data_IF_188069537153
#
_entry.id   IF_188069537153
#
_cell.length_a   1.000
_cell.length_b   1.000
_cell.length_c   1.000
_cell.angle_alpha   90.00
_cell.angle_beta   90.00
_cell.angle_gamma   90.00
#
_symmetry.space_group_name_H-M   'P 1'
#
loop_
_entity.id
_entity.type
_entity.pdbx_description
1 polymer ?
#
# COMPACT_ATOMS: atom_id res chain seq x y z
N UNK A 1 -12.09 -25.62 4.23
CA UNK A 1 -12.48 -24.46 4.38
C UNK A 1 -12.75 -22.98 3.85
N UNK A 2 -13.17 -22.58 3.24
CA UNK A 2 -12.79 -21.31 2.69
C UNK A 2 -12.38 -20.19 3.95
N UNK A 3 -11.94 -19.14 2.89
CA UNK A 3 -11.49 -18.21 4.11
C UNK A 3 -13.12 -17.18 4.65
N UNK A 4 -14.10 -17.49 3.81
CA UNK A 4 -15.33 -15.90 4.40
C UNK A 4 -15.75 -17.45 5.59
N UNK A 5 -15.83 -18.61 5.75
CA UNK A 5 -16.29 -19.45 7.12
C UNK A 5 -15.55 -19.12 8.00
N UNK A 6 -14.08 -19.17 7.82
CA UNK A 6 -12.82 -18.75 9.10
C UNK A 6 -13.02 -16.94 9.35
N UNK A 7 -13.75 -16.35 9.07
CA UNK A 7 -14.25 -15.28 9.17
C UNK A 7 -15.43 -14.86 9.64
N UNK A 8 -16.55 -15.99 9.00
CA UNK A 8 -18.03 -16.09 10.07
C UNK A 8 -17.87 -16.33 11.37
N UNK A 9 -16.77 -17.36 11.57
CA UNK A 9 -16.87 -18.05 12.83
C UNK A 9 -15.96 -17.34 14.06
N UNK A 10 -15.11 -16.86 13.66
CA UNK A 10 -14.57 -16.15 14.20
C UNK A 10 -15.71 -14.44 14.77
N UNK A 11 -15.87 -14.51 13.75
CA UNK A 11 -17.35 -13.03 14.35
C UNK A 11 -18.30 -13.52 15.42
N UNK A 12 -19.08 -14.85 15.11
CA UNK A 12 -20.33 -15.04 15.71
C UNK A 12 -19.66 -16.05 16.84
N UNK A 13 -18.37 -16.07 17.10
CA UNK A 13 -17.54 -16.44 18.63
C UNK A 13 -16.99 -15.24 19.35
N UNK A 14 -17.01 -14.29 18.63
CA UNK A 14 -16.57 -13.03 19.41
C UNK A 14 -18.43 -12.56 19.87
N UNK A 15 -19.66 -12.44 19.23
CA UNK A 15 -20.41 -12.38 19.52
C UNK A 15 -21.25 -13.50 20.70
N UNK A 16 -20.61 -14.26 20.48
CA UNK A 16 -21.18 -15.99 21.37
C UNK A 16 -20.37 -15.04 22.69
N UNK A 17 -18.79 -14.72 23.04
CA UNK A 17 -18.65 -14.98 24.20
C UNK A 17 -19.21 -13.22 24.84
N UNK A 18 -19.01 -12.44 23.85
CA UNK A 18 -19.92 -11.10 24.57
C UNK A 18 -21.54 -11.36 24.88
N UNK A 19 -22.59 -11.89 24.05
CA UNK A 19 -23.92 -12.63 24.61
C UNK A 19 -23.69 -13.31 26.17
N UNK A 20 -22.81 -14.01 25.90
CA UNK A 20 -22.64 -14.74 27.59
C UNK A 20 -22.27 -14.08 28.67
N UNK A 21 -21.04 -12.92 28.21
CA UNK A 21 -20.76 -12.17 29.33
C UNK A 21 -21.94 -11.07 30.14
N UNK A 22 -22.60 -10.56 29.38
CA UNK A 22 -23.59 -9.67 29.32
C UNK A 22 -24.63 -10.36 29.91
N UNK A 23 -25.32 -11.98 29.51
CA UNK A 23 -26.22 -12.89 30.05
C UNK A 23 -25.74 -13.11 31.74
N UNK A 24 -24.28 -13.41 31.84
CA UNK A 24 -23.75 -13.21 33.03
C UNK A 24 -23.71 -12.06 33.65
N UNK A 25 -23.62 -10.71 33.42
CA UNK A 25 -23.80 -10.33 34.15
C UNK A 25 -25.23 -9.85 34.70
N UNK A 26 -26.32 -10.33 33.82
CA UNK A 26 -27.65 -9.33 34.37
C UNK A 26 -27.94 -10.80 35.47
N UNK A 27 -27.65 -11.69 35.28
CA UNK A 27 -28.29 -13.01 36.12
C UNK A 27 -27.58 -12.57 37.59
N UNK A 28 -26.27 -12.24 37.46
CA UNK A 28 -25.96 -12.27 39.04
C UNK A 28 -25.99 -10.57 39.67
N UNK A 29 -26.63 -9.92 38.73
CA UNK A 29 -27.21 -8.01 39.42
C UNK A 29 -28.26 -8.85 39.75
N UNK A 30 -28.98 -9.62 39.00
CA UNK A 30 -30.57 -9.77 39.77
C UNK A 30 -31.02 -10.96 40.51
N UNK A 31 -29.59 -12.10 41.00
CA UNK A 31 -29.67 -13.05 41.63
C UNK A 31 -29.17 -12.96 43.24
N UNK A 32 -27.98 -11.77 43.24
CA UNK A 32 -27.30 -11.40 44.53
C UNK A 32 -27.05 -9.76 44.53
N UNK A 33 -27.64 -9.08 44.59
CA UNK A 33 -27.22 -7.43 44.49
C UNK A 33 -26.45 -7.22 45.76
N UNK A 34 -25.79 -8.43 46.64
CA UNK A 34 -25.26 -7.84 47.69
C UNK A 34 -23.51 -7.87 47.72
N UNK A 35 -23.21 -8.97 46.78
CA UNK A 35 -22.20 -9.55 46.08
C UNK A 35 -20.97 -8.54 45.56
N UNK A 36 -20.11 -8.63 45.98
CA UNK A 36 -18.37 -7.64 45.79
C UNK A 36 -18.59 -7.84 44.25
N UNK A 37 -18.78 -6.80 43.56
CA UNK A 37 -18.89 -6.85 42.02
C UNK A 37 -17.30 -6.59 41.06
N UNK A 38 -16.01 -6.10 42.07
CA UNK A 38 -15.27 -5.85 41.67
C UNK A 38 -14.72 -7.02 40.66
N UNK A 39 -14.49 -8.31 41.33
CA UNK A 39 -13.79 -9.41 40.10
C UNK A 39 -14.53 -9.25 38.97
N UNK A 40 -16.04 -9.12 39.14
CA UNK A 40 -16.58 -9.09 37.74
C UNK A 40 -16.20 -8.00 36.89
N UNK A 41 -16.49 -6.47 37.42
CA UNK A 41 -15.68 -5.70 36.61
C UNK A 41 -14.49 -5.91 35.57
N UNK A 42 -13.98 -6.31 36.44
CA UNK A 42 -12.38 -6.74 36.19
C UNK A 42 -12.36 -7.58 34.90
N UNK A 43 -13.42 -8.65 34.88
CA UNK A 43 -13.62 -9.69 33.73
C UNK A 43 -14.20 -8.88 32.75
N UNK A 44 -15.26 -8.04 33.06
CA UNK A 44 -15.37 -7.22 32.03
C UNK A 44 -14.81 -6.01 30.62
N UNK A 45 -14.24 -5.81 32.02
CA UNK A 45 -13.15 -4.52 31.11
C UNK A 45 -11.95 -5.78 30.66
N UNK A 46 -11.16 -6.47 30.63
CA UNK A 46 -10.66 -7.91 30.04
C UNK A 46 -11.33 -7.97 28.83
N UNK A 47 -12.87 -8.26 28.82
CA UNK A 47 -13.46 -8.85 28.19
C UNK A 47 -13.78 -7.41 27.23
N UNK A 48 -13.93 -6.95 27.35
CA UNK A 48 -14.07 -5.48 26.42
C UNK A 48 -12.86 -4.92 25.99
N UNK A 49 -12.11 -4.55 26.51
CA UNK A 49 -10.54 -4.73 26.18
C UNK A 49 -9.69 -5.64 24.99
N UNK A 50 -9.93 -6.71 25.16
CA UNK A 50 -9.87 -7.73 24.21
C UNK A 50 -10.67 -7.68 22.97
N UNK A 51 -12.09 -7.23 23.17
CA UNK A 51 -12.85 -7.45 22.03
C UNK A 51 -12.20 -5.91 21.21
N UNK A 52 -12.06 -4.98 21.72
CA UNK A 52 -11.74 -3.81 21.16
C UNK A 52 -10.31 -3.71 20.75
N UNK A 53 -9.49 -4.80 20.79
CA UNK A 53 -8.03 -4.83 20.57
C UNK A 53 -8.54 -5.38 19.00
N UNK A 54 -9.08 -7.25 19.28
CA UNK A 54 -9.97 -7.93 18.01
C UNK A 54 -10.11 -7.11 16.90
N UNK A 55 -11.05 -6.28 17.05
CA UNK A 55 -11.79 -5.00 16.35
C UNK A 55 -10.89 -4.29 15.18
N UNK A 56 -9.83 -3.59 16.21
CA UNK A 56 -8.60 -3.51 15.68
C UNK A 56 -7.90 -3.75 14.72
N UNK A 57 -7.36 -4.51 15.58
CA UNK A 57 -6.58 -5.99 14.23
C UNK A 57 -7.63 -6.18 13.65
N UNK A 58 -8.65 -6.79 13.29
CA UNK A 58 -9.27 -6.93 12.12
C UNK A 58 -9.14 -5.79 11.10
N UNK A 59 -9.69 -4.32 11.37
CA UNK A 59 -9.37 -3.13 10.89
C UNK A 59 -8.19 -3.18 9.91
N UNK A 60 -7.66 -3.17 10.27
CA UNK A 60 -6.08 -2.99 10.32
C UNK A 60 -5.10 -4.09 8.90
N UNK A 61 -6.07 -5.16 9.14
CA UNK A 61 -5.53 -6.22 8.72
C UNK A 61 -7.02 -6.41 7.37
N UNK A 62 -7.95 -6.20 7.33
CA UNK A 62 -8.90 -5.95 6.41
C UNK A 62 -8.41 -4.18 5.16
N UNK A 63 -7.89 -3.25 6.33
CA UNK A 63 -7.50 -2.28 5.42
C UNK A 63 -6.03 -3.17 4.50
N UNK A 64 -4.92 -3.50 4.97
CA UNK A 64 -4.03 -4.11 4.51
C UNK A 64 -4.07 -5.42 3.43
N UNK A 65 -5.17 -6.03 3.67
CA UNK A 65 -5.96 -6.93 2.26
C UNK A 65 -6.52 -5.99 1.14
N UNK A 66 -6.99 -5.59 1.58
CA UNK A 66 -7.47 -4.08 0.69
C UNK A 66 -6.44 -3.51 -0.04
N UNK A 67 -5.73 -3.27 0.80
CA UNK A 67 -4.66 -2.34 -0.30
C UNK A 67 -3.69 -3.50 -1.28
N UNK A 68 -3.30 -4.59 -0.75
CA UNK A 68 -3.12 -5.71 -2.15
C UNK A 68 -3.86 -5.41 -2.74
N UNK A 69 -5.02 -5.67 -2.66
CA UNK A 69 -5.83 -5.92 -4.15
C UNK A 69 -5.55 -4.62 -4.99
N UNK A 70 -5.39 -3.92 -4.30
CA UNK A 70 -5.94 -2.70 -5.09
C UNK A 70 -4.41 -2.85 -6.47
N UNK A 71 -3.27 -3.01 -5.78
CA UNK A 71 -1.93 -2.70 -6.18
C UNK A 71 -2.01 -4.21 -6.90
N UNK A 72 -2.69 -5.24 -6.68
CA UNK A 72 -2.66 -6.63 -7.67
C UNK A 72 -3.51 -6.05 -8.52
N UNK A 73 -4.71 -5.90 -8.64
CA UNK A 73 -5.57 -5.05 -9.74
C UNK A 73 -4.68 -4.40 -11.01
N UNK A 74 -3.83 -3.55 -10.29
CA UNK A 74 -3.48 -2.34 -11.41
C UNK A 74 -2.35 -3.13 -11.83
N UNK A 75 -1.87 -4.39 -11.01
CA UNK A 75 -0.45 -4.82 -11.90
C UNK A 75 -0.83 -6.00 -12.72
N UNK A 76 -2.24 -6.72 -13.08
CA UNK A 76 -2.93 -7.38 -13.48
C UNK A 76 -3.43 -6.54 -14.90
N UNK A 77 -3.85 -5.57 -14.79
CA UNK A 77 -4.46 -4.87 -15.69
C UNK A 77 -3.21 -4.33 -16.30
N UNK A 78 -2.33 -3.43 -16.03
CA UNK A 78 -1.01 -3.10 -16.49
C UNK A 78 -0.20 -4.53 -17.47
N UNK A 79 -0.05 -5.82 -17.05
CA UNK A 79 0.44 -6.41 -17.29
C UNK A 79 -0.52 -7.43 -18.62
N UNK A 80 -1.63 -6.85 -18.67
CA UNK A 80 -2.52 -7.23 -19.90
C UNK A 80 -2.01 -6.27 -20.51
N UNK A 81 -1.90 -5.02 -20.65
CA UNK A 81 -1.55 -3.88 -21.63
C UNK A 81 -0.22 -4.30 -22.03
N UNK A 82 0.65 -4.36 -21.61
CA UNK A 82 2.30 -4.83 -21.75
C UNK A 82 2.63 -5.67 -20.77
N UNK A 83 2.88 -7.12 -21.17
CA UNK A 83 3.20 -8.46 -19.93
C UNK A 83 5.20 -8.09 -19.53
N UNK A 84 5.65 -7.40 -20.68
CA UNK A 84 7.54 -7.46 -20.62
C UNK A 84 7.63 -6.31 -18.99
N UNK A 85 6.55 -5.50 -18.41
CA UNK A 85 6.61 -4.23 -17.80
C UNK A 85 6.67 -4.78 -16.08
N UNK A 86 8.26 -4.43 -15.79
CA UNK A 86 8.74 -3.99 -14.52
C UNK A 86 7.65 -3.00 -13.70
N UNK A 87 6.83 -3.50 -12.50
CA UNK A 87 5.86 -3.01 -11.72
C UNK A 87 6.25 -2.48 -10.46
N UNK A 88 6.50 -1.24 -10.29
CA UNK A 88 7.07 -1.14 -8.92
C UNK A 88 5.97 0.29 -7.99
N UNK A 89 5.32 -0.41 -6.93
CA UNK A 89 4.64 0.27 -6.35
C UNK A 89 5.25 1.70 -5.51
N UNK A 90 4.56 2.86 -5.76
CA UNK A 90 5.75 3.67 -5.62
C UNK A 90 4.26 4.94 -4.65
N UNK A 91 4.82 5.69 -3.98
CA UNK A 91 4.21 6.94 -3.45
C UNK A 91 5.03 8.32 -4.07
N UNK A 92 4.16 9.17 -4.58
CA UNK A 92 4.72 10.79 -5.66
C UNK A 92 5.63 11.39 -4.71
N UNK A 93 6.24 12.44 -4.76
CA UNK A 93 6.91 13.02 -3.84
C UNK A 93 6.02 14.31 -4.28
N UNK A 94 6.23 15.35 -3.34
CA UNK A 94 5.74 17.30 -3.95
C UNK A 94 6.32 17.39 -5.01
N UNK A 95 7.72 17.13 -5.62
CA UNK A 95 8.51 17.61 -6.80
C UNK A 95 7.56 16.39 -8.08
N UNK A 96 7.47 15.59 -7.80
CA UNK A 96 6.42 14.28 -8.82
C UNK A 96 5.07 15.12 -8.68
N UNK A 97 4.15 15.16 -8.09
CA UNK A 97 3.16 16.02 -8.17
C UNK A 97 3.26 17.23 -9.12
N UNK A 98 4.12 18.50 -8.73
CA UNK A 98 4.26 19.70 -9.10
C UNK A 98 4.60 19.00 -10.82
N UNK A 99 5.70 17.97 -10.97
CA UNK A 99 5.90 17.76 -12.72
C UNK A 99 4.62 17.15 -13.42
N UNK A 100 3.76 16.15 -12.94
CA UNK A 100 3.00 15.93 -13.52
C UNK A 100 1.41 16.77 -13.54
N UNK A 101 1.49 17.67 -12.67
CA UNK A 101 0.26 19.14 -12.54
C UNK A 101 0.94 19.50 -13.61
N UNK A 102 1.97 19.97 -13.81
CA UNK A 102 2.42 20.99 -15.00
C UNK A 102 2.22 20.34 -16.54
N UNK A 103 2.43 18.92 -16.36
CA UNK A 103 2.30 18.27 -17.78
C UNK A 103 0.91 18.29 -17.91
N UNK A 104 0.07 17.43 -17.17
CA UNK A 104 -1.64 17.37 -16.99
C UNK A 104 -1.93 17.94 -15.80
N UNK A 105 -2.30 19.15 -16.32
CA UNK A 105 -3.37 20.31 -15.26
C UNK A 105 -4.50 19.62 -14.62
N UNK A 106 -5.03 18.73 -15.35
CA UNK A 106 -6.83 18.00 -15.66
C UNK A 106 -6.64 16.85 -14.14
N UNK A 107 -4.95 16.42 -13.75
CA UNK A 107 -4.88 15.48 -13.29
C UNK A 107 -4.75 15.41 -11.95
N UNK A 108 -5.07 15.57 -10.67
CA UNK A 108 -4.83 15.15 -9.39
C UNK A 108 -3.98 14.24 -8.98
N UNK A 109 -2.96 13.86 -8.77
CA UNK A 109 -2.00 12.75 -8.57
C UNK A 109 -2.73 12.00 -6.64
N UNK A 110 -3.17 11.08 -6.58
CA UNK A 110 -3.54 10.07 -5.74
C UNK A 110 -2.45 9.94 -4.50
N UNK A 111 -2.22 9.86 -3.55
CA UNK A 111 -1.20 9.38 -2.77
C UNK A 111 -0.80 7.95 -3.02
N UNK A 112 -1.22 7.13 -4.33
CA UNK A 112 -0.58 5.89 -4.64
C UNK A 112 -0.39 5.85 -5.96
N UNK A 113 0.62 5.21 -6.50
CA UNK A 113 0.50 5.54 -8.07
C UNK A 113 1.90 3.74 -8.51
N UNK A 114 2.00 3.67 -9.65
CA UNK A 114 2.44 2.57 -9.64
C UNK A 114 3.69 3.20 -11.09
N UNK A 115 5.00 2.66 -11.16
CA UNK A 115 6.22 2.96 -11.84
C UNK A 115 5.93 1.36 -12.49
N UNK A 116 6.30 1.70 -14.25
CA UNK A 116 5.98 0.59 -14.95
C UNK A 116 7.21 0.71 -16.22
N UNK A 117 8.31 -0.18 -16.03
CA UNK A 117 9.37 0.07 -16.76
C UNK A 117 9.46 -0.99 -17.95
N UNK A 118 9.23 -1.05 -18.49
CA UNK A 118 9.45 -1.38 -19.92
C UNK A 118 10.56 -1.36 -21.25
N UNK A 119 10.77 -2.01 -21.46
CA UNK A 119 11.40 -2.27 -22.26
C UNK A 119 12.25 -0.57 -23.19
N UNK A 120 11.48 -0.11 -23.86
CA UNK A 120 11.39 1.24 -24.65
C UNK A 120 10.88 2.62 -23.44
N UNK A 121 10.20 2.23 -22.79
CA UNK A 121 9.57 3.26 -22.00
C UNK A 121 9.50 2.96 -20.21
N UNK A 122 9.88 3.99 -19.14
CA UNK A 122 9.11 4.40 -17.66
C UNK A 122 7.92 5.25 -18.34
N UNK A 123 6.84 4.48 -17.40
CA UNK A 123 5.48 5.01 -17.63
C UNK A 123 4.89 5.29 -15.87
N UNK A 124 4.17 6.03 -15.73
CA UNK A 124 3.56 6.36 -13.97
C UNK A 124 2.11 6.28 -14.47
N UNK A 125 1.50 5.40 -13.34
CA UNK A 125 0.10 4.90 -13.54
C UNK A 125 -0.37 5.16 -12.17
N UNK A 126 -1.43 5.32 -12.73
CA UNK A 126 -2.77 5.45 -11.46
C UNK A 126 -3.49 4.71 -11.55
N UNK A 127 -4.36 4.33 -10.39
CA UNK A 127 -5.91 3.26 -10.58
C UNK A 127 -6.68 3.80 -9.68
N UNK A 128 -7.85 4.53 -10.53
CA UNK A 128 -8.87 5.09 -9.83
C UNK A 128 -10.16 3.98 -9.48
N UNK A 129 -10.28 3.13 -8.69
CA UNK A 129 -11.46 2.53 -8.56
C UNK A 129 -11.49 1.01 -9.22
N UNK A 130 -11.51 1.93 -10.72
CA UNK A 130 -11.30 0.45 -11.61
C UNK A 130 -10.87 0.70 -12.83
N UNK A 131 -10.11 2.14 -12.92
CA UNK A 131 -9.48 2.51 -14.12
C UNK A 131 -8.40 2.67 -13.91
N UNK A 132 -7.21 2.00 -14.76
CA UNK A 132 -5.65 2.57 -14.65
C UNK A 132 -5.60 3.50 -15.77
N UNK A 133 -5.18 4.92 -15.08
CA UNK A 133 -4.94 5.76 -16.06
C UNK A 133 -3.36 5.92 -16.31
N UNK A 134 -2.97 6.24 -16.90
CA UNK A 134 -1.35 6.45 -18.00
C UNK A 134 -0.82 8.19 -17.33
N UNK A 135 -0.50 8.49 -16.58
CA UNK A 135 -0.07 9.78 -16.46
C UNK A 135 0.90 10.05 -17.11
N UNK A 136 2.19 10.02 -17.06
CA UNK A 136 3.26 9.98 -17.61
C UNK A 136 4.02 9.10 -18.66
N UNK A 137 4.58 9.27 -19.14
CA UNK A 137 5.17 8.33 -19.89
C UNK A 137 7.25 9.32 -20.52
N UNK A 138 7.70 8.36 -20.13
CA UNK A 138 9.28 8.45 -20.37
C UNK A 138 9.86 7.67 -21.55
N UNK A 139 10.16 8.06 -22.17
CA UNK A 139 11.31 7.01 -23.45
C UNK A 139 12.39 6.71 -22.96
N UNK A 140 13.02 5.98 -22.68
CA UNK A 140 14.47 5.24 -22.61
C UNK A 140 15.59 6.59 -22.79
N UNK A 141 15.34 6.95 -24.56
CA UNK A 141 16.02 7.93 -24.87
C UNK A 141 15.86 9.39 -24.54
N UNK A 142 15.26 9.69 -23.51
CA UNK A 142 14.88 10.75 -22.63
C UNK A 142 15.19 10.29 -21.45
N UNK A 143 16.05 9.54 -20.91
CA UNK A 143 16.14 9.22 -19.67
C UNK A 143 17.79 9.39 -19.53
N UNK A 144 18.47 9.95 -18.78
CA UNK A 144 19.81 10.89 -18.23
C UNK A 144 19.98 9.84 -17.08
N UNK A 145 19.56 9.79 -16.20
CA UNK A 145 20.07 8.97 -15.04
C UNK A 145 18.80 8.02 -14.20
N UNK A 146 19.53 7.54 -13.41
CA UNK A 146 18.35 6.90 -11.98
C UNK A 146 18.80 6.60 -11.04
N UNK A 147 18.63 6.99 -9.81
CA UNK A 147 19.77 7.10 -8.58
C UNK A 147 18.75 6.87 -7.27
N UNK A 148 19.70 6.28 -6.78
CA UNK A 148 18.46 5.92 -4.96
C UNK A 148 19.49 6.78 -4.20
N UNK A 149 18.38 7.42 -3.46
CA UNK A 149 18.63 8.09 -2.23
C UNK A 149 17.57 7.69 -0.93
N UNK A 150 18.79 7.98 0.27
CA UNK A 150 17.94 7.64 1.27
C UNK A 150 17.13 8.63 1.99
N UNK A 151 16.20 8.76 2.47
CA UNK A 151 14.97 9.61 3.25
C UNK A 151 15.49 9.41 4.46
N UNK A 152 16.17 9.97 5.30
CA UNK A 152 16.16 10.50 6.44
C UNK A 152 14.63 10.37 7.22
N UNK A 153 14.38 10.17 8.14
CA UNK A 153 12.89 10.11 8.92
C UNK A 153 11.77 9.91 8.71
N UNK A 154 11.50 9.28 7.07
CA UNK A 154 10.60 8.35 6.40
C UNK A 154 10.21 7.50 6.55
N UNK A 155 9.56 6.61 7.32
CA UNK A 155 9.20 5.62 8.11
C UNK A 155 8.75 4.47 6.66
N UNK A 156 9.66 4.71 5.17
CA UNK A 156 9.20 3.96 4.34
C UNK A 156 10.28 4.38 3.30
N UNK A 157 11.50 3.63 3.20
CA UNK A 157 12.02 3.02 1.71
C UNK A 157 12.93 4.21 1.14
N UNK A 158 14.02 3.63 0.56
CA UNK A 158 14.66 4.33 -0.76
C UNK A 158 14.01 5.23 -1.92
N UNK A 159 13.89 6.38 -1.67
CA UNK A 159 13.55 7.63 -2.93
C UNK A 159 14.58 6.57 -4.60
N UNK A 160 13.75 6.48 -5.57
CA UNK A 160 14.29 6.85 -6.75
C UNK A 160 14.07 7.82 -7.33
N UNK A 161 14.96 8.14 -7.79
CA UNK A 161 15.57 10.11 -8.81
C UNK A 161 15.40 9.43 -10.26
N UNK A 162 14.60 9.93 -10.84
CA UNK A 162 15.07 9.87 -12.84
C UNK A 162 15.20 11.30 -13.20
N UNK A 163 16.05 11.50 -13.70
CA UNK A 163 16.33 12.89 -14.32
C UNK A 163 16.48 12.44 -16.04
N UNK A 164 15.28 13.07 -16.78
CA UNK A 164 14.89 12.53 -17.69
C UNK A 164 14.81 14.08 -18.64
N UNK A 165 15.20 14.28 -20.00
CA UNK A 165 14.94 15.79 -21.25
C UNK A 165 13.02 15.69 -21.20
N UNK A 166 12.58 16.52 -21.02
CA UNK A 166 11.34 17.01 -21.51
C UNK A 166 10.99 16.86 -22.94
N UNK A 167 9.93 17.34 -23.65
CA UNK A 167 9.68 17.48 -24.97
C UNK A 167 10.42 18.67 -26.00
N UNK A 168 10.56 19.64 -24.82
CA UNK A 168 10.98 21.01 -24.60
C UNK A 168 12.23 21.24 -24.78
N UNK A 169 13.15 20.13 -24.50
CA UNK A 169 14.89 19.80 -24.26
C UNK A 169 15.18 20.05 -23.05
N UNK A 170 14.14 20.53 -21.88
CA UNK A 170 14.55 20.58 -20.46
C UNK A 170 14.62 20.03 -20.18
N UNK A 171 15.63 19.53 -18.86
CA UNK A 171 15.94 18.72 -17.73
C UNK A 171 14.77 18.40 -16.96
N UNK A 172 14.74 17.63 -16.50
CA UNK A 172 13.45 17.27 -15.27
C UNK A 172 13.72 16.10 -14.44
N UNK A 173 13.25 16.30 -13.30
CA UNK A 173 13.43 15.00 -12.29
C UNK A 173 12.41 14.62 -11.71
N UNK A 174 11.88 12.77 -11.80
CA UNK A 174 10.79 12.35 -11.48
C UNK A 174 11.30 12.13 -10.04
N UNK A 175 10.99 12.28 -8.82
CA UNK A 175 11.25 11.39 -7.69
C UNK A 175 10.06 10.61 -7.22
N UNK A 176 10.39 9.48 -6.63
CA UNK A 176 9.46 8.83 -6.11
C UNK A 176 9.93 7.94 -4.72
N UNK A 177 9.26 7.40 -3.68
CA UNK A 177 9.21 6.89 -2.82
C UNK A 177 8.88 4.84 -2.84
N UNK A 178 9.74 4.40 -3.15
CA UNK A 178 9.23 2.86 -3.69
C UNK A 178 9.02 2.15 -2.52
N UNK A 179 7.72 1.64 -2.97
CA UNK A 179 6.83 0.51 -1.69
C UNK A 179 7.36 -0.87 -1.62
N UNK A 180 6.63 -1.97 -0.98
CA UNK A 180 6.29 -3.21 -1.30
C UNK A 180 6.29 -3.38 -2.98
N UNK A 181 6.89 -4.68 -3.19
CA UNK A 181 6.64 -5.17 -4.32
C UNK A 181 4.91 -5.67 -4.51
N UNK A 182 4.41 -5.45 -5.98
CA UNK A 182 2.76 -5.82 -5.69
C UNK A 182 2.78 -7.05 -5.18
N UNK A 183 2.45 -7.65 -4.00
CA UNK A 183 1.75 -8.85 -3.14
C UNK A 183 2.47 -9.18 -1.99
N UNK A 184 3.47 -8.11 -1.80
CA UNK A 184 4.43 -7.90 -0.94
C UNK A 184 3.85 -7.21 0.31
N UNK A 185 3.83 -7.82 1.85
CA UNK A 185 3.74 -6.98 2.63
C UNK A 185 5.08 -6.59 3.34
N UNK A 186 6.00 -7.00 3.01
CA UNK A 186 7.54 -5.91 2.94
C UNK A 186 7.82 -4.94 2.08
N UNK A 187 7.98 -3.85 2.89
CA UNK A 187 8.47 -2.47 1.96
C UNK A 187 9.90 -2.82 1.25
N UNK A 188 9.89 -2.36 0.04
CA UNK A 188 11.43 -2.16 0.05
C UNK A 188 11.71 -1.09 0.43
N UNK A 189 12.58 -1.75 1.90
CA UNK A 189 13.88 -0.96 2.20
C UNK A 189 15.01 -0.45 1.03
N UNK A 190 16.07 0.49 1.64
CA UNK A 190 17.26 0.24 1.04
C UNK A 190 18.34 -1.43 1.09
N UNK A 191 18.89 -1.45 -0.02
CA UNK A 191 19.25 -3.21 0.11
C UNK A 191 19.06 -3.80 -1.35
N UNK A 192 19.98 -4.66 -1.37
CA UNK A 192 20.04 -5.84 -2.68
C UNK A 192 19.03 -5.96 -3.67
N UNK A 193 18.02 -5.61 -3.26
CA UNK A 193 16.49 -5.41 -4.57
C UNK A 193 16.31 -4.21 -4.82
N UNK A 194 16.46 -3.35 -4.36
CA UNK A 194 16.47 -1.79 -4.66
C UNK A 194 17.77 -1.48 -5.54
N UNK A 195 18.92 -1.90 -5.13
CA UNK A 195 20.39 -1.92 -5.97
C UNK A 195 20.03 -2.42 -6.83
N UNK A 196 19.29 -3.50 -7.38
CA UNK A 196 19.08 -4.17 -8.44
C UNK A 196 18.20 -3.85 -9.60
N UNK A 197 17.18 -3.69 -8.39
CA UNK A 197 15.98 -2.90 -9.89
C UNK A 197 16.95 -1.73 -10.10
N UNK A 198 17.22 -1.03 -9.28
CA UNK A 198 18.38 0.54 -10.18
C UNK A 198 19.24 -0.05 -11.49
N UNK A 199 20.54 -1.32 -10.85
CA UNK A 199 21.28 -1.69 -11.87
C UNK A 199 20.39 -2.41 -13.06
N UNK A 200 19.24 -2.90 -12.93
CA UNK A 200 18.37 -3.32 -13.86
C UNK A 200 17.82 -2.53 -14.93
N UNK A 201 17.54 -1.44 -14.51
CA UNK A 201 16.80 -0.09 -15.11
C UNK A 201 17.94 0.60 -15.70
N UNK A 202 19.16 0.87 -15.15
CA UNK A 202 19.85 1.44 -15.38
C UNK A 202 21.03 0.85 -16.84
N UNK A 203 20.35 -1.05 -16.92
CA UNK A 203 20.94 -1.87 -17.67
C UNK A 203 19.70 -1.55 -18.94
N UNK A 204 18.77 -1.08 -18.74
CA UNK A 204 17.64 -1.27 -19.76
C UNK A 204 18.13 0.12 -20.85
N UNK A 205 18.67 0.92 -20.24
CA UNK A 205 19.01 2.19 -21.10
C UNK A 205 20.22 1.82 -21.79
N UNK A 206 20.84 1.38 -21.50
CA UNK A 206 22.40 0.69 -21.89
C UNK A 206 22.15 -0.17 -23.60
N UNK A 207 20.98 -0.73 -23.81
CA UNK A 207 20.64 -1.43 -24.93
C UNK A 207 19.83 -0.69 -26.24
N UNK A 208 19.90 0.45 -25.91
CA UNK A 208 19.42 1.60 -27.12
C UNK A 208 20.20 1.88 -27.73
#
# INVERSE_FOLDING_TARGET
MSAGHRFAVVRWSIVGVWTALVVSRIVVVTAAPQTDLTFFGVAELVAISSGVVGVVVAVVRARAIRRRRADEALALAIRRIDPTVWLVPAAPTPELRQDVQRARPEVTLGERVTWAFGATEASLWELEERRATRLLVIRWSRMVHVGVEDVLGERNAGAVAMHYVRPDDTAAVATFFVRSSPGSGRLLGRGLRLDRLVADLARERIVA
#
